data_IF_067207034287
#
_entry.id   IF_067207034287
#
_cell.length_a   1.000
_cell.length_b   1.000
_cell.length_c   1.000
_cell.angle_alpha   90.00
_cell.angle_beta   90.00
_cell.angle_gamma   90.00
#
_symmetry.space_group_name_H-M   'P 1'
#
loop_
_entity.id
_entity.type
_entity.pdbx_description
1 polymer ?
#
# COMPACT_ATOMS: atom_id res chain seq x y z
N UNK A 1 -27.86 -13.22 20.55
CA UNK A 1 -27.77 -12.16 20.57
C UNK A 1 -27.91 -11.50 19.18
N UNK A 2 -28.85 -10.32 19.48
CA UNK A 2 -29.09 -9.86 18.35
C UNK A 2 -28.17 -9.30 17.54
N UNK A 3 -28.14 -9.49 16.03
CA UNK A 3 -26.57 -9.07 15.19
C UNK A 3 -27.30 -7.78 14.56
N UNK A 4 -28.45 -7.15 15.08
CA UNK A 4 -28.92 -6.03 14.27
C UNK A 4 -27.48 -4.69 14.75
N UNK A 5 -27.36 -4.55 15.74
CA UNK A 5 -26.14 -3.86 16.42
C UNK A 5 -24.87 -3.80 15.60
N UNK A 6 -24.35 -4.82 15.58
CA UNK A 6 -22.86 -4.80 14.79
C UNK A 6 -23.21 -4.18 13.18
N UNK A 7 -24.37 -5.10 12.38
CA UNK A 7 -25.09 -4.68 11.26
C UNK A 7 -25.26 -3.02 11.21
N UNK A 8 -25.74 -2.45 11.95
CA UNK A 8 -25.88 -1.21 11.67
C UNK A 8 -24.57 -0.62 11.67
N UNK A 9 -23.71 -0.37 12.61
CA UNK A 9 -22.14 0.01 12.85
C UNK A 9 -21.38 -0.22 11.19
N UNK A 10 -21.98 -1.36 10.99
CA UNK A 10 -21.24 -2.07 9.52
C UNK A 10 -21.45 -1.17 8.64
N UNK A 11 -23.04 -0.90 8.29
CA UNK A 11 -23.54 -0.08 7.44
C UNK A 11 -23.07 1.22 7.09
N UNK A 12 -23.46 1.72 8.66
CA UNK A 12 -23.06 3.70 8.88
C UNK A 12 -21.74 4.15 8.60
N UNK A 13 -20.78 2.96 9.06
CA UNK A 13 -19.23 3.16 8.61
C UNK A 13 -19.05 3.04 7.48
N UNK A 14 -19.09 2.38 6.71
CA UNK A 14 -19.32 1.89 5.38
C UNK A 14 -19.82 3.28 4.61
N UNK A 15 -20.86 3.52 4.87
CA UNK A 15 -21.60 5.06 4.36
C UNK A 15 -20.83 5.60 4.26
N UNK A 16 -20.27 6.00 5.61
CA UNK A 16 -19.60 7.13 5.97
C UNK A 16 -18.00 7.31 5.68
N UNK A 17 -17.52 6.13 5.35
CA UNK A 17 -16.51 6.04 5.02
C UNK A 17 -16.37 6.39 2.94
N UNK A 18 -17.25 5.68 2.77
CA UNK A 18 -17.50 6.13 1.18
C UNK A 18 -18.06 7.34 0.75
N UNK A 19 -18.60 7.75 1.15
CA UNK A 19 -18.90 8.79 1.62
C UNK A 19 -18.18 9.58 1.38
N UNK A 20 -16.69 9.95 1.97
CA UNK A 20 -15.58 10.51 2.37
C UNK A 20 -15.18 10.76 1.19
N UNK A 21 -14.63 9.19 0.47
CA UNK A 21 -14.28 8.73 -0.42
C UNK A 21 -14.65 9.35 -1.78
N UNK A 22 -15.93 9.98 -1.62
CA UNK A 22 -16.76 10.48 -3.37
C UNK A 22 -16.85 12.00 -3.18
N UNK A 23 -16.78 12.77 -1.75
CA UNK A 23 -17.09 14.02 -1.92
C UNK A 23 -15.82 14.85 -2.46
N UNK A 24 -16.04 15.58 -3.28
CA UNK A 24 -15.78 16.91 -3.99
C UNK A 24 -14.35 16.58 -5.16
N UNK A 25 -14.19 15.81 -5.33
CA UNK A 25 -13.55 15.91 -6.56
C UNK A 25 -14.20 15.09 -7.53
N UNK A 26 -14.84 14.72 -8.77
CA UNK A 26 -15.13 14.18 -9.87
C UNK A 26 -14.21 13.09 -9.74
N UNK A 27 -14.63 12.20 -9.80
CA UNK A 27 -13.57 10.79 -9.92
C UNK A 27 -12.95 10.57 -12.05
N UNK A 28 -13.28 11.75 -12.11
CA UNK A 28 -13.25 11.76 -13.87
C UNK A 28 -11.74 11.60 -14.29
N UNK A 29 -11.26 10.31 -14.08
CA UNK A 29 -10.06 9.46 -15.11
C UNK A 29 -10.55 9.56 -16.41
N UNK A 30 -10.61 10.72 -17.25
CA UNK A 30 -11.24 10.95 -18.45
C UNK A 30 -11.45 10.01 -19.33
N UNK A 31 -9.90 8.96 -19.19
CA UNK A 31 -9.97 7.39 -19.30
C UNK A 31 -8.94 6.78 -18.31
N UNK A 32 -9.36 5.83 -17.51
CA UNK A 32 -8.39 5.16 -17.03
C UNK A 32 -7.61 4.12 -17.24
N UNK A 33 -6.39 4.40 -16.86
CA UNK A 33 -5.15 3.56 -17.78
C UNK A 33 -5.05 2.37 -17.10
N UNK A 34 -4.17 1.40 -17.09
CA UNK A 34 -3.96 0.10 -16.91
C UNK A 34 -3.47 -0.05 -15.91
N UNK A 35 -2.73 1.06 -14.99
CA UNK A 35 -2.30 1.53 -13.84
C UNK A 35 -3.57 1.87 -12.75
N UNK A 36 -4.68 2.44 -13.06
CA UNK A 36 -5.53 2.49 -12.71
C UNK A 36 -6.57 0.85 -12.30
N UNK A 37 -6.29 -0.03 -13.38
CA UNK A 37 -7.54 -1.02 -13.22
C UNK A 37 -6.44 -1.91 -12.32
N UNK A 38 -5.01 -1.85 -12.26
CA UNK A 38 -4.35 -3.14 -11.09
C UNK A 38 -4.62 -2.55 -10.03
N UNK A 39 -4.17 -1.41 -9.56
CA UNK A 39 -5.04 -1.39 -7.77
C UNK A 39 -6.01 -1.24 -8.16
N UNK A 40 -6.98 -0.84 -8.62
CA UNK A 40 -8.59 -1.09 -8.29
C UNK A 40 -8.66 -2.51 -8.18
N UNK A 41 -8.17 -3.47 -8.81
CA UNK A 41 -7.89 -5.06 -8.81
C UNK A 41 -7.53 -5.26 -7.52
N UNK A 42 -6.21 -4.62 -7.33
CA UNK A 42 -5.64 -5.42 -5.99
C UNK A 42 -6.18 -5.11 -4.89
N UNK A 43 -7.05 -3.67 -4.40
CA UNK A 43 -8.10 -3.13 -2.96
C UNK A 43 -8.68 -4.35 -3.58
N UNK A 44 -9.60 -4.88 -4.65
CA UNK A 44 -11.53 -5.39 -4.72
C UNK A 44 -10.18 -7.07 -4.24
N UNK A 45 -9.27 -7.52 -4.60
CA UNK A 45 -9.12 -8.69 -4.48
C UNK A 45 -8.84 -9.32 -3.29
N UNK A 46 -7.98 -7.74 -2.50
CA UNK A 46 -7.76 -8.20 -1.10
C UNK A 46 -8.73 -8.33 -0.39
N UNK A 47 -9.86 -7.01 -0.54
CA UNK A 47 -11.08 -7.40 0.13
C UNK A 47 -12.37 -8.68 0.11
N UNK A 48 -12.10 -8.71 -1.13
CA UNK A 48 -13.03 -10.08 -1.50
C UNK A 48 -12.05 -11.12 -1.18
N UNK A 49 -10.71 -11.10 -0.92
CA UNK A 49 -10.20 -12.57 0.03
C UNK A 49 -10.56 -12.88 1.31
N UNK A 50 -10.56 -11.44 2.06
CA UNK A 50 -10.53 -11.57 3.83
C UNK A 50 -12.22 -12.23 3.61
N UNK A 51 -13.22 -12.03 2.84
CA UNK A 51 -14.43 -12.67 3.22
C UNK A 51 -14.11 -14.46 2.83
N UNK A 52 -12.87 -15.09 2.35
CA UNK A 52 -12.99 -16.50 2.47
C UNK A 52 -12.67 -16.68 3.73
N UNK A 53 -11.58 -15.44 4.19
CA UNK A 53 -11.09 -16.27 6.04
C UNK A 53 -12.45 -16.16 6.89
N UNK A 54 -13.53 -15.45 6.48
CA UNK A 54 -14.23 -15.84 7.33
C UNK A 54 -15.51 -16.65 6.70
N UNK A 55 -15.22 -17.57 6.23
CA UNK A 55 -16.15 -19.07 5.99
C UNK A 55 -17.77 -18.32 5.15
N UNK A 56 -17.76 -17.17 4.68
CA UNK A 56 -18.75 -16.27 4.27
C UNK A 56 -19.10 -16.74 2.59
N UNK A 57 -17.43 -16.91 1.93
CA UNK A 57 -17.44 -17.37 0.65
C UNK A 57 -16.67 -18.78 0.98
N UNK A 58 -17.49 -20.04 0.44
CA UNK A 58 -17.47 -21.24 0.85
C UNK A 58 -16.31 -21.65 -0.21
N UNK A 59 -14.89 -22.54 -0.66
CA UNK A 59 -14.26 -22.45 -1.39
C UNK A 59 -13.20 -23.58 -0.76
N UNK A 60 -12.60 -24.08 -1.45
CA UNK A 60 -11.02 -24.69 -1.07
C UNK A 60 -9.78 -23.59 -1.12
N UNK A 61 -8.60 -23.52 -0.42
CA UNK A 61 -7.63 -22.57 -0.06
C UNK A 61 -7.15 -22.59 -1.77
N UNK A 62 -6.85 -23.48 -2.91
CA UNK A 62 -7.11 -23.54 -4.31
C UNK A 62 -7.76 -22.16 -4.77
N UNK A 63 -9.52 -22.32 -4.99
CA UNK A 63 -9.86 -20.99 -5.27
C UNK A 63 -9.88 -19.61 -3.93
N UNK A 64 -9.81 -19.65 -3.25
CA UNK A 64 -9.06 -18.46 -2.71
C UNK A 64 -7.81 -17.88 -2.89
N UNK A 65 -7.01 -18.61 -3.00
CA UNK A 65 -5.80 -18.47 -4.14
C UNK A 65 -6.34 -18.29 -5.47
N UNK A 66 -6.62 -18.61 -6.30
CA UNK A 66 -6.85 -18.34 -7.50
C UNK A 66 -7.59 -16.63 -7.47
N UNK A 67 -8.77 -16.55 -6.54
CA UNK A 67 -9.26 -15.18 -6.44
C UNK A 67 -8.62 -14.32 -6.22
N UNK A 68 -7.39 -14.69 -5.21
CA UNK A 68 -6.66 -13.38 -4.57
C UNK A 68 -5.59 -13.52 -5.61
N UNK A 69 -5.17 -14.02 -6.40
CA UNK A 69 -3.63 -14.10 -7.66
C UNK A 69 -4.31 -13.61 -9.22
N UNK A 70 -5.31 -14.19 -9.90
CA UNK A 70 -5.45 -14.36 -11.37
C UNK A 70 -5.55 -13.30 -11.83
N UNK A 71 -6.67 -12.48 -11.47
CA UNK A 71 -7.09 -11.00 -11.51
C UNK A 71 -5.97 -10.28 -11.89
N UNK A 72 -5.20 -10.02 -10.74
CA UNK A 72 -3.99 -9.49 -10.53
C UNK A 72 -2.76 -9.56 -11.34
N UNK A 73 -2.84 -10.87 -11.38
CA UNK A 73 -1.65 -11.31 -12.57
C UNK A 73 -2.10 -10.84 -14.05
N UNK A 74 -3.75 -11.18 -14.41
CA UNK A 74 -4.21 -11.10 -15.56
C UNK A 74 -3.81 -9.06 -15.83
N UNK A 75 -3.90 -8.65 -15.02
CA UNK A 75 -3.88 -7.13 -15.21
C UNK A 75 -2.55 -6.90 -15.08
N UNK A 76 -1.68 -7.39 -14.71
CA UNK A 76 0.03 -7.58 -14.22
C UNK A 76 0.78 -7.42 -16.12
N UNK A 77 0.16 -8.73 -16.03
CA UNK A 77 0.73 -9.25 -17.31
C UNK A 77 0.09 -8.06 -18.54
N UNK A 78 -1.31 -7.50 -18.76
CA UNK A 78 -1.55 -6.67 -19.93
C UNK A 78 -0.78 -5.62 -19.65
N UNK A 79 -0.61 -4.96 -18.81
CA UNK A 79 0.65 -3.68 -17.87
C UNK A 79 1.74 -3.76 -18.89
N UNK A 80 2.50 -5.50 -18.59
CA UNK A 80 3.87 -5.44 -18.80
C UNK A 80 3.69 -5.64 -20.54
N UNK A 81 2.84 -6.00 -21.34
CA UNK A 81 2.65 -6.53 -22.52
C UNK A 81 2.35 -5.20 -23.36
N UNK A 82 1.91 -4.20 -22.83
CA UNK A 82 1.82 -2.81 -23.14
C UNK A 82 3.06 -2.14 -22.92
N UNK A 83 3.44 -2.29 -21.84
CA UNK A 83 5.20 -1.79 -21.92
C UNK A 83 6.13 -2.22 -22.89
N UNK A 84 5.95 -3.37 -23.23
CA UNK A 84 6.95 -4.28 -24.27
C UNK A 84 6.22 -3.58 -25.46
N UNK A 85 5.18 -3.33 -26.05
CA UNK A 85 4.58 -3.05 -26.99
C UNK A 85 5.30 -1.26 -27.74
N UNK A 86 4.24 -0.75 -26.66
CA UNK A 86 5.30 0.17 -26.33
C UNK A 86 6.59 0.67 -26.59
N UNK A 87 7.32 -0.22 -26.56
CA UNK A 87 9.12 -0.37 -26.27
C UNK A 87 9.65 0.85 -25.24
N UNK A 88 9.46 0.86 -24.32
CA UNK A 88 9.93 1.37 -22.94
C UNK A 88 10.20 0.60 -21.92
N UNK A 89 10.27 -0.73 -22.26
CA UNK A 89 10.10 -1.53 -21.08
C UNK A 89 11.55 -1.11 -20.85
N UNK A 90 12.04 -0.83 -19.09
CA UNK A 90 13.14 -0.94 -18.33
C UNK A 90 13.32 -1.98 -17.46
N UNK A 91 14.09 -2.61 -17.05
CA UNK A 91 14.32 -3.07 -15.63
C UNK A 91 15.18 -1.91 -14.55
N UNK A 92 14.48 -1.60 -13.69
CA UNK A 92 15.19 -0.82 -12.63
C UNK A 92 16.36 -1.17 -11.61
N UNK A 93 17.33 -0.91 -10.73
CA UNK A 93 17.58 -1.31 -9.84
C UNK A 93 16.84 -1.94 -8.53
N UNK A 94 15.61 -1.33 -8.48
CA UNK A 94 14.95 -1.93 -7.29
C UNK A 94 13.87 -3.40 -8.35
N UNK A 95 13.66 -3.90 -9.60
CA UNK A 95 13.01 -4.32 -10.22
C UNK A 95 13.90 -5.90 -10.10
N UNK A 96 15.63 -5.19 -10.58
CA UNK A 96 16.48 -5.94 -10.72
C UNK A 96 16.52 -6.88 -9.18
N UNK A 97 16.81 -6.29 -8.30
CA UNK A 97 16.74 -6.91 -6.66
C UNK A 97 15.63 -7.91 -6.48
N UNK A 98 14.35 -7.23 -7.04
CA UNK A 98 13.28 -8.31 -6.49
C UNK A 98 13.18 -9.52 -7.48
N UNK A 99 13.74 -9.15 -8.78
CA UNK A 99 14.14 -10.11 -10.01
C UNK A 99 15.25 -11.53 -9.04
N UNK A 100 16.06 -10.87 -8.95
CA UNK A 100 17.15 -12.00 -8.06
C UNK A 100 16.64 -12.80 -6.59
N UNK A 101 15.70 -11.61 -6.23
CA UNK A 101 15.37 -12.49 -5.45
C UNK A 101 14.34 -13.58 -5.55
N UNK A 102 13.61 -13.78 -6.93
CA UNK A 102 12.57 -14.49 -6.76
C UNK A 102 13.74 -15.71 -7.89
N UNK A 103 14.70 -15.53 -8.30
CA UNK A 103 15.77 -16.45 -8.82
C UNK A 103 16.03 -17.08 -7.78
N UNK A 104 16.52 -16.44 -6.79
CA UNK A 104 16.86 -17.31 -5.27
C UNK A 104 15.79 -18.34 -4.87
N UNK A 105 13.93 -18.03 -4.41
CA UNK A 105 12.89 -18.30 -4.31
C UNK A 105 12.89 -19.83 -5.52
N UNK A 106 13.17 -19.54 -6.59
CA UNK A 106 13.04 -20.99 -8.07
C UNK A 106 13.99 -21.45 -7.71
N UNK A 107 15.21 -21.19 -7.17
CA UNK A 107 16.36 -21.96 -6.95
C UNK A 107 15.76 -23.46 -5.85
N UNK A 108 14.89 -22.86 -5.39
CA UNK A 108 14.48 -23.98 -3.86
C UNK A 108 13.06 -24.54 -4.82
N UNK A 109 12.73 -24.15 -5.50
CA UNK A 109 11.69 -25.24 -6.53
C UNK A 109 12.41 -26.52 -7.07
N UNK A 110 13.73 -26.43 -7.11
CA UNK A 110 14.40 -27.46 -7.59
C UNK A 110 14.84 -28.38 -6.19
N UNK A 111 14.40 -28.21 -5.41
CA UNK A 111 14.45 -28.93 -4.25
C UNK A 111 13.24 -29.59 -3.52
N UNK A 112 11.84 -29.74 -4.26
CA UNK A 112 10.69 -30.31 -4.20
C UNK A 112 9.78 -29.33 -3.44
N UNK A 113 10.00 -27.94 -3.45
CA UNK A 113 9.16 -26.78 -3.34
C UNK A 113 7.76 -26.79 -4.28
N UNK A 114 6.64 -26.13 -4.14
CA UNK A 114 5.82 -25.88 -4.74
C UNK A 114 6.28 -24.25 -6.29
N UNK A 115 6.89 -24.72 -7.10
CA UNK A 115 7.09 -24.03 -8.33
C UNK A 115 5.77 -23.16 -8.47
N UNK A 116 4.74 -23.75 -8.33
CA UNK A 116 3.51 -22.95 -8.47
C UNK A 116 3.21 -21.38 -7.73
N UNK A 117 3.85 -21.39 -6.45
CA UNK A 117 3.36 -20.32 -5.78
C UNK A 117 4.36 -19.53 -5.97
N UNK A 118 5.98 -19.73 -6.26
CA UNK A 118 6.67 -19.09 -6.53
C UNK A 118 6.31 -18.57 -7.63
N UNK A 119 5.74 -18.66 -8.88
CA UNK A 119 5.34 -18.36 -10.26
C UNK A 119 4.53 -17.39 -9.82
N UNK A 120 3.20 -18.07 -9.50
CA UNK A 120 2.00 -16.92 -9.19
C UNK A 120 2.75 -15.54 -8.72
N UNK A 121 3.34 -15.76 -7.61
CA UNK A 121 4.04 -14.68 -6.84
C UNK A 121 4.99 -13.65 -7.88
N UNK A 122 5.70 -13.93 -8.62
CA UNK A 122 6.43 -13.66 -9.41
C UNK A 122 5.67 -12.95 -10.63
N UNK A 123 4.33 -13.54 -10.92
CA UNK A 123 3.58 -13.00 -12.32
C UNK A 123 2.97 -12.03 -11.42
N UNK A 124 2.57 -11.77 -10.15
CA UNK A 124 1.92 -10.77 -9.87
C UNK A 124 3.26 -9.33 -9.25
N UNK A 125 4.13 -9.85 -9.00
CA UNK A 125 5.46 -9.02 -9.30
C UNK A 125 5.82 -8.05 -10.29
N UNK A 126 5.21 -8.56 -11.57
CA UNK A 126 6.13 -8.34 -12.79
C UNK A 126 5.79 -6.94 -13.44
N UNK A 127 4.69 -6.32 -13.25
CA UNK A 127 5.25 -5.15 -13.26
C UNK A 127 5.80 -3.89 -12.46
N UNK A 128 6.17 -4.38 -11.58
CA UNK A 128 7.19 -3.78 -10.76
C UNK A 128 8.86 -4.22 -10.95
N UNK A 129 9.01 -5.51 -11.44
CA UNK A 129 10.19 -5.83 -12.05
C UNK A 129 10.44 -4.84 -13.37
N UNK A 130 9.49 -5.11 -14.47
CA UNK A 130 9.50 -5.01 -15.60
C UNK A 130 8.51 -3.93 -15.69
N UNK A 131 9.21 -2.62 -14.78
CA UNK A 131 8.63 -1.36 -15.45
C UNK A 131 8.48 -0.35 -16.40
N UNK A 132 8.10 0.27 -16.60
CA UNK A 132 8.03 1.43 -17.80
C UNK A 132 9.27 2.70 -17.70
N UNK A 133 10.03 2.79 -18.61
CA UNK A 133 10.81 3.79 -18.47
C UNK A 133 10.79 5.00 -18.13
N UNK A 134 9.61 5.59 -18.67
CA UNK A 134 9.07 6.95 -18.60
C UNK A 134 8.53 6.58 -16.86
N UNK A 135 8.06 5.14 -16.49
CA UNK A 135 7.29 5.85 -15.53
C UNK A 135 5.42 5.40 -15.70
N UNK A 136 4.79 4.56 -14.74
CA UNK A 136 3.35 4.57 -14.65
C UNK A 136 3.11 5.74 -13.77
N UNK A 137 1.66 5.78 -14.34
CA UNK A 137 0.77 7.28 -13.54
C UNK A 137 0.42 6.93 -12.02
N UNK A 138 1.09 7.98 -11.23
CA UNK A 138 0.88 8.01 -9.66
C UNK A 138 -0.54 8.28 -9.38
N UNK A 139 -1.25 9.28 -10.18
CA UNK A 139 -2.32 9.94 -10.14
C UNK A 139 -3.42 8.53 -10.05
N UNK A 140 -2.76 8.13 -11.66
CA UNK A 140 -3.95 6.66 -11.67
C UNK A 140 -3.75 5.70 -10.89
N UNK A 141 -2.69 4.84 -10.60
CA UNK A 141 -2.49 4.73 -9.39
C UNK A 141 -3.14 5.00 -8.20
N UNK A 142 -3.49 6.02 -7.82
CA UNK A 142 -3.99 6.63 -6.61
C UNK A 142 -5.40 6.47 -6.20
N UNK A 143 -5.98 6.97 -7.53
CA UNK A 143 -7.53 6.57 -7.97
C UNK A 143 -8.05 5.68 -7.60
N UNK A 144 -6.70 4.21 -8.41
CA UNK A 144 -7.31 3.05 -8.82
C UNK A 144 -7.68 2.47 -7.26
N UNK A 145 -6.83 2.66 -6.72
CA UNK A 145 -6.71 2.43 -4.89
C UNK A 145 -7.80 3.08 -4.10
N UNK A 146 -8.14 4.45 -4.62
CA UNK A 146 -9.59 5.18 -4.00
C UNK A 146 -10.99 4.36 -4.39
N UNK A 147 -10.67 4.27 -5.68
CA UNK A 147 -11.81 3.56 -5.91
C UNK A 147 -12.10 1.82 -6.16
N UNK A 148 -11.38 1.25 -6.16
CA UNK A 148 -10.99 -0.21 -5.52
C UNK A 148 -11.48 -0.37 -3.84
N UNK A 149 -11.16 0.42 -2.94
CA UNK A 149 -11.34 0.67 -1.67
C UNK A 149 -12.86 0.88 -1.76
N UNK A 150 -13.41 1.72 -2.50
CA UNK A 150 -14.62 1.70 -2.48
C UNK A 150 -15.51 0.71 -2.87
N UNK A 151 -15.28 -0.21 -3.67
CA UNK A 151 -15.91 -1.04 -4.27
C UNK A 151 -15.84 -2.34 -3.34
N UNK A 152 -14.83 -2.47 -2.58
CA UNK A 152 -14.18 -3.24 -1.65
C UNK A 152 -15.62 -3.23 -0.48
N UNK A 153 -15.15 -2.16 -0.38
CA UNK A 153 -15.90 -2.07 1.04
C UNK A 153 -17.42 -2.04 0.79
N UNK A 154 -17.80 -1.40 0.04
CA UNK A 154 -19.42 -1.81 -0.58
C UNK A 154 -19.52 -3.10 -0.62
N UNK A 155 -19.17 -3.94 -1.36
CA UNK A 155 -19.39 -5.42 -1.65
C UNK A 155 -18.64 -6.13 0.18
N UNK A 156 -18.27 -5.83 0.82
CA UNK A 156 -18.28 -6.36 2.17
C UNK A 156 -19.40 -6.15 2.70
N UNK A 157 -19.98 -4.80 2.39
CA UNK A 157 -21.04 -4.06 3.23
C UNK A 157 -22.43 -4.76 3.07
N UNK A 158 -22.78 -4.86 1.72
CA UNK A 158 -23.48 -5.75 0.91
C UNK A 158 -23.64 -7.05 0.91
N UNK A 159 -22.76 -8.05 1.19
CA UNK A 159 -22.93 -9.13 1.85
C UNK A 159 -22.87 -9.44 3.42
N UNK A 160 -22.55 -8.69 3.84
CA UNK A 160 -23.10 -8.43 5.61
C UNK A 160 -23.91 -8.48 6.19
N UNK A 161 -24.84 -7.25 5.17
CA UNK A 161 -26.22 -6.92 5.14
C UNK A 161 -27.35 -8.42 4.43
N UNK A 162 -26.65 -9.09 3.47
CA UNK A 162 -27.16 -10.23 2.62
C UNK A 162 -26.89 -11.78 3.74
N UNK A 163 -25.94 -11.52 4.10
CA UNK A 163 -25.92 -12.89 5.37
C UNK A 163 -25.43 -12.75 6.41
N UNK A 164 -25.66 -11.90 7.44
CA UNK A 164 -25.67 -11.05 8.61
C UNK A 164 -25.58 -12.00 9.58
N UNK A 165 -26.37 -13.47 9.39
CA UNK A 165 -26.20 -14.53 10.12
C UNK A 165 -24.64 -15.34 10.07
N UNK A 166 -24.15 -15.56 9.02
CA UNK A 166 -22.95 -16.03 8.96
C UNK A 166 -21.45 -15.25 9.14
N UNK A 167 -22.21 -13.71 8.48
CA UNK A 167 -21.05 -12.85 9.02
C UNK A 167 -20.36 -11.79 10.36
N UNK A 168 -21.33 -12.48 11.07
CA UNK A 168 -21.26 -12.17 12.44
C UNK A 168 -21.20 -13.64 13.32
N UNK A 169 -20.27 -13.49 13.97
CA UNK A 169 -20.36 -14.63 15.32
C UNK A 169 -19.88 -14.10 16.87
N UNK A 170 -20.21 -15.31 17.24
CA UNK A 170 -19.78 -15.31 18.99
C UNK A 170 -17.61 -14.80 18.88
N UNK A 171 -17.76 -13.80 19.64
CA UNK A 171 -16.60 -13.31 20.14
C UNK A 171 -15.90 -13.96 21.28
N UNK A 172 -14.15 -14.53 21.44
CA UNK A 172 -14.19 -14.79 22.58
C UNK A 172 -13.73 -13.76 23.52
N UNK A 173 -13.73 -14.36 24.82
CA UNK A 173 -13.73 -13.06 25.77
C UNK A 173 -12.84 -12.31 26.04
N UNK A 174 -11.53 -12.67 25.44
CA UNK A 174 -10.15 -11.85 25.32
C UNK A 174 -10.26 -10.92 24.03
N UNK A 175 -10.93 -11.45 23.25
CA UNK A 175 -11.12 -11.11 22.17
C UNK A 175 -12.68 -10.49 21.23
N UNK A 176 -13.05 -9.57 22.19
CA UNK A 176 -14.73 -9.20 21.95
C UNK A 176 -14.68 -7.69 21.34
N UNK A 177 -15.18 -7.78 20.41
CA UNK A 177 -15.42 -5.67 20.10
C UNK A 177 -16.37 -5.64 20.87
N UNK A 178 -16.60 -4.00 20.97
CA UNK A 178 -17.21 -3.37 22.02
C UNK A 178 -19.06 -3.35 21.37
N UNK A 179 -18.96 -4.13 20.48
CA UNK A 179 -20.32 -4.02 20.32
C UNK A 179 -21.10 -5.50 20.69
N UNK A 180 -20.41 -6.60 21.42
CA UNK A 180 -20.70 -7.89 21.79
C UNK A 180 -20.65 -9.12 20.85
N UNK A 181 -20.07 -8.97 19.58
CA UNK A 181 -20.15 -9.79 18.26
C UNK A 181 -19.43 -9.62 17.63
N UNK A 182 -18.27 -10.58 16.93
CA UNK A 182 -17.22 -9.84 15.64
C UNK A 182 -17.94 -10.56 14.36
N UNK A 183 -16.68 -10.03 13.46
CA UNK A 183 -17.30 -10.57 11.76
C UNK A 183 -16.40 -11.78 11.94
N UNK A 184 -16.82 -12.66 11.47
CA UNK A 184 -16.36 -14.22 11.59
C UNK A 184 -16.66 -14.78 12.90
N UNK A 185 -16.57 -15.99 13.05
CA UNK A 185 -16.53 -16.94 14.58
C UNK A 185 -15.46 -16.69 15.00
N UNK A 186 -14.96 -16.65 16.24
CA UNK A 186 -14.29 -16.95 17.11
C UNK A 186 -12.65 -16.56 16.41
N UNK A 187 -12.48 -15.29 16.50
CA UNK A 187 -11.68 -14.69 15.84
C UNK A 187 -11.21 -14.86 14.77
N UNK A 188 -12.01 -14.91 13.46
CA UNK A 188 -11.21 -15.38 12.16
C UNK A 188 -11.42 -14.41 11.30
N UNK A 189 -11.91 -13.19 11.60
CA UNK A 189 -12.18 -11.72 11.13
C UNK A 189 -10.69 -11.02 11.29
N UNK A 190 -9.75 -11.93 11.42
CA UNK A 190 -7.80 -10.99 11.34
C UNK A 190 -7.90 -10.59 10.30
N UNK A 191 -7.87 -11.26 8.93
CA UNK A 191 -7.60 -10.73 7.96
C UNK A 191 -8.15 -9.67 7.51
N UNK A 192 -9.48 -9.56 7.32
CA UNK A 192 -10.83 -8.62 7.00
C UNK A 192 -10.29 -7.29 7.33
N UNK A 193 -9.84 -7.46 8.95
CA UNK A 193 -9.35 -6.24 10.05
C UNK A 193 -7.97 -5.60 9.66
N UNK A 194 -6.98 -6.73 9.29
CA UNK A 194 -6.42 -6.19 8.35
C UNK A 194 -6.71 -5.21 6.70
N UNK A 195 -7.11 -5.83 5.96
CA UNK A 195 -7.52 -5.02 5.04
C UNK A 195 -8.39 -3.73 5.33
N UNK A 196 -9.13 -3.55 6.52
CA UNK A 196 -9.59 -2.05 6.62
C UNK A 196 -8.48 -1.43 7.34
N UNK A 197 -7.82 -1.85 7.98
CA UNK A 197 -6.80 -1.26 8.74
C UNK A 197 -5.68 -0.33 7.35
N UNK A 198 -5.23 -1.55 6.45
CA UNK A 198 -3.94 -1.06 5.72
C UNK A 198 -5.05 -0.41 4.49
N UNK A 199 -6.34 -0.43 4.01
CA UNK A 199 -7.10 0.26 2.89
C UNK A 199 -7.49 1.45 3.53
N UNK A 200 -7.71 1.60 4.66
CA UNK A 200 -7.30 3.36 5.93
C UNK A 200 -6.33 3.88 4.98
N UNK A 201 -5.50 3.38 5.60
CA UNK A 201 -4.11 3.98 6.11
C UNK A 201 -3.40 4.47 4.56
N UNK A 202 -3.87 3.92 3.50
CA UNK A 202 -3.65 4.38 2.58
C UNK A 202 -4.62 5.12 1.83
N UNK A 203 -5.96 4.89 2.16
CA UNK A 203 -6.98 5.96 1.69
C UNK A 203 -6.31 7.71 2.22
N UNK A 204 -5.70 7.42 3.42
CA UNK A 204 -5.65 8.64 3.99
C UNK A 204 -4.27 9.53 3.62
N UNK A 205 -3.44 8.64 3.09
CA UNK A 205 -2.20 8.99 2.55
C UNK A 205 -2.83 9.63 0.74
N UNK A 206 -3.62 9.05 0.38
CA UNK A 206 -4.32 9.72 -0.82
C UNK A 206 -5.43 11.16 -0.50
N UNK A 207 -5.95 10.77 0.47
CA UNK A 207 -6.97 12.30 0.67
C UNK A 207 -6.38 13.60 1.63
N UNK A 208 -6.74 14.40 0.79
CA UNK A 208 -6.76 15.95 1.86
C UNK A 208 -8.22 16.49 2.57
N UNK A 209 -7.28 16.96 3.30
CA UNK A 209 -8.65 17.47 3.88
C UNK A 209 -8.76 16.86 5.40
N UNK A 210 -8.91 17.27 6.29
CA UNK A 210 -9.07 17.71 7.42
C UNK A 210 -10.03 16.44 7.98
N UNK A 211 -11.46 17.28 7.49
CA UNK A 211 -13.00 16.50 8.11
C UNK A 211 -12.75 14.79 7.35
N UNK A 212 -12.50 15.17 5.79
CA UNK A 212 -12.69 13.46 5.09
C UNK A 212 -11.25 12.24 5.86
N UNK A 213 -9.96 13.45 6.68
CA UNK A 213 -9.46 12.04 7.41
C UNK A 213 -9.94 11.99 8.53
N UNK A 214 -11.01 12.71 9.61
CA UNK A 214 -11.47 12.20 10.92
C UNK A 214 -13.01 11.32 10.49
N UNK A 215 -13.72 11.41 9.76
CA UNK A 215 -14.83 10.39 9.00
C UNK A 215 -13.91 8.91 9.11
N UNK A 216 -12.89 9.09 7.68
CA UNK A 216 -12.45 8.01 7.60
C UNK A 216 -11.82 7.33 8.46
N UNK A 217 -11.07 7.71 9.19
CA UNK A 217 -10.20 7.47 10.75
C UNK A 217 -11.02 6.57 11.81
N UNK A 218 -12.34 7.28 11.92
CA UNK A 218 -13.49 6.82 12.90
C UNK A 218 -14.49 5.85 12.38
N UNK A 219 -15.00 5.99 10.57
CA UNK A 219 -15.32 4.61 10.25
C UNK A 219 -14.51 3.61 9.79
N UNK A 220 -13.60 3.41 9.84
CA UNK A 220 -12.52 1.96 9.68
C UNK A 220 -12.10 1.62 11.25
N UNK A 221 -11.83 2.71 12.33
CA UNK A 221 -11.90 2.38 13.73
C UNK A 221 -12.98 1.29 13.77
N UNK A 222 -13.94 1.33 13.79
CA UNK A 222 -15.44 0.71 13.68
C UNK A 222 -15.52 -0.61 13.46
N UNK A 223 -14.79 -0.48 12.41
CA UNK A 223 -14.80 -1.44 11.25
C UNK A 223 -14.09 -2.37 11.43
N UNK A 224 -12.55 -1.79 12.11
CA UNK A 224 -11.68 -2.74 12.48
C UNK A 224 -12.06 -3.25 13.88
N UNK A 225 -12.45 -2.50 15.01
CA UNK A 225 -12.73 -3.31 16.12
C UNK A 225 -14.13 -4.72 16.08
N UNK A 226 -15.12 -4.10 15.14
CA UNK A 226 -16.03 -4.88 14.54
C UNK A 226 -15.35 -6.41 14.45
N UNK A 227 -14.11 -6.15 13.72
CA UNK A 227 -13.27 -7.45 13.55
C UNK A 227 -12.66 -8.43 14.60
N UNK A 228 -12.70 -8.06 15.93
CA UNK A 228 -11.92 -8.18 17.03
C UNK A 228 -10.44 -8.53 16.82
N UNK A 229 -10.20 -7.99 15.78
CA UNK A 229 -8.81 -8.35 15.68
C UNK A 229 -7.25 -7.29 16.61
N UNK A 230 -6.56 -7.84 17.44
CA UNK A 230 -5.93 -6.81 18.11
C UNK A 230 -4.61 -6.66 16.77
N UNK A 231 -4.44 -7.68 15.94
CA UNK A 231 -3.37 -7.23 14.87
C UNK A 231 -4.10 -5.73 13.82
N UNK A 232 -5.26 -6.10 13.83
CA UNK A 232 -6.11 -4.94 12.95
C UNK A 232 -5.49 -3.84 13.33
N UNK A 233 -5.90 -3.58 14.84
CA UNK A 233 -6.28 -2.63 15.82
C UNK A 233 -4.78 -2.23 16.06
N UNK A 234 -4.10 -2.71 15.95
CA UNK A 234 -2.15 -2.33 16.28
C UNK A 234 -1.81 -1.75 15.02
N UNK A 235 -2.25 -2.72 13.80
CA UNK A 235 -1.97 -1.68 12.17
C UNK A 235 -2.42 -0.38 11.90
N UNK A 236 -4.06 -0.26 12.40
CA UNK A 236 -4.70 0.43 12.07
C UNK A 236 -4.24 2.11 13.26
N UNK A 237 -3.49 2.04 14.22
CA UNK A 237 -3.17 2.88 14.99
C UNK A 237 -1.63 3.08 14.54
N UNK A 238 -1.17 2.41 14.05
CA UNK A 238 0.32 2.46 13.51
C UNK A 238 -0.25 3.55 12.01
N UNK A 239 -0.84 2.67 11.58
CA UNK A 239 -1.05 3.29 10.02
C UNK A 239 -1.80 4.75 10.40
N UNK A 240 -2.45 5.39 11.65
CA UNK A 240 -3.14 6.43 11.18
C UNK A 240 -1.79 7.59 11.73
N UNK A 241 -1.18 7.07 12.34
CA UNK A 241 0.32 8.12 12.81
C UNK A 241 0.90 8.04 11.01
N UNK A 242 1.49 6.58 11.06
CA UNK A 242 1.91 6.89 9.68
C UNK A 242 1.21 8.09 8.36
N UNK A 243 0.10 8.36 8.81
CA UNK A 243 -1.02 9.22 7.76
C UNK A 243 -0.57 10.74 8.06
N UNK A 244 -0.67 10.35 9.76
CA UNK A 244 -0.35 12.30 10.47
C UNK A 244 1.12 12.29 10.14
N UNK A 245 1.76 11.84 10.21
CA UNK A 245 3.55 11.91 9.71
C UNK A 245 3.56 12.42 8.50
N UNK A 246 2.69 11.75 7.24
CA UNK A 246 2.79 11.96 6.11
C UNK A 246 1.99 13.39 5.75
N UNK A 247 0.83 13.83 6.66
CA UNK A 247 0.03 15.27 6.39
C UNK A 247 1.07 16.04 6.79
N UNK A 248 2.17 15.68 8.04
CA UNK A 248 2.77 16.78 8.12
C UNK A 248 3.95 17.44 7.30
N UNK A 249 4.90 16.39 7.11
CA UNK A 249 5.80 16.11 6.00
C UNK A 249 5.03 16.84 4.55
N UNK A 250 4.06 16.64 4.31
CA UNK A 250 3.38 17.45 2.62
C UNK A 250 3.19 19.15 3.11
N UNK A 251 2.97 19.28 5.26
CA UNK A 251 2.98 21.03 5.36
C UNK A 251 4.15 21.60 5.39
N UNK A 252 4.83 20.81 5.94
CA UNK A 252 6.62 21.19 5.60
C UNK A 252 7.40 20.94 4.64
N UNK A 253 6.76 20.42 3.33
CA UNK A 253 7.97 20.03 2.30
C UNK A 253 8.95 19.10 2.45
N UNK A 254 8.96 18.48 3.99
CA UNK A 254 10.00 17.55 4.39
C UNK A 254 9.62 15.89 4.50
N UNK A 255 10.59 14.78 4.04
CA UNK A 255 10.46 13.73 3.99
C UNK A 255 10.67 13.12 5.46
N UNK A 256 11.77 13.75 5.91
CA UNK A 256 12.64 13.66 7.18
C UNK A 256 11.59 12.36 7.79
N UNK A 257 10.65 13.13 8.55
CA UNK A 257 10.05 12.64 9.81
C UNK A 257 9.21 11.21 9.16
N UNK A 258 8.59 11.17 7.53
CA UNK A 258 8.34 9.42 7.37
C UNK A 258 9.86 8.84 6.84
N UNK A 259 11.02 9.04 6.58
CA UNK A 259 12.11 8.15 7.06
C UNK A 259 12.74 7.83 8.15
N UNK A 260 12.40 8.86 9.19
CA UNK A 260 12.60 8.15 10.40
C UNK A 260 11.82 7.52 11.06
N UNK A 261 10.08 7.65 10.36
CA UNK A 261 8.95 6.49 10.53
C UNK A 261 9.56 5.52 9.89
N UNK A 262 9.92 4.99 8.85
CA UNK A 262 9.98 4.07 8.01
C UNK A 262 11.23 3.03 8.80
N UNK A 263 12.17 4.01 9.07
CA UNK A 263 13.67 3.09 10.13
C UNK A 263 13.13 2.55 11.41
N UNK A 264 12.19 3.22 11.81
CA UNK A 264 11.98 3.40 13.08
C UNK A 264 10.79 2.06 13.29
N UNK A 265 10.23 1.81 12.47
CA UNK A 265 9.32 0.36 12.01
C UNK A 265 9.84 -0.61 11.44
N UNK A 266 11.20 -0.20 10.62
CA UNK A 266 11.71 -1.39 9.84
C UNK A 266 12.27 -2.25 10.95
N UNK A 267 13.52 -0.88 12.24
CA UNK A 267 14.52 -1.52 13.20
C UNK A 267 13.10 -2.52 14.02
N UNK A 268 12.01 -2.12 14.55
CA UNK A 268 10.96 -2.71 15.02
C UNK A 268 10.81 -4.07 14.85
N UNK A 269 10.28 -4.19 13.19
CA UNK A 269 10.41 -5.52 12.94
C UNK A 269 11.33 -6.50 12.62
N UNK A 270 12.64 -6.01 12.37
CA UNK A 270 13.49 -6.92 13.20
C UNK A 270 13.98 -7.10 14.42
N UNK A 271 13.76 -6.29 15.72
CA UNK A 271 14.20 -6.27 16.77
C UNK A 271 12.83 -6.86 17.31
N UNK A 272 11.50 -6.91 17.31
CA UNK A 272 10.66 -7.18 18.03
C UNK A 272 10.65 -9.06 18.10
N UNK A 273 11.20 -9.60 16.80
CA UNK A 273 10.78 -11.41 17.07
C UNK A 273 12.31 -11.76 17.55
N UNK A 274 13.44 -11.06 18.22
CA UNK A 274 14.87 -11.20 18.69
C UNK A 274 14.62 -10.91 20.06
N UNK A 275 13.73 -10.48 20.70
CA UNK A 275 13.66 -10.32 22.40
C UNK A 275 13.35 -11.90 22.85
N UNK A 276 13.65 -11.30 24.11
CA UNK A 276 13.67 -12.86 25.28
C UNK A 276 12.06 -12.89 25.51
N UNK A 277 11.19 -13.40 24.78
CA UNK A 277 9.37 -13.91 25.21
C UNK A 277 9.71 -15.39 25.77
N UNK A 278 8.45 -15.63 26.28
CA UNK A 278 8.00 -16.96 26.70
C UNK A 278 7.33 -17.39 25.77
N UNK A 279 7.37 -18.51 24.87
CA UNK A 279 6.30 -18.95 24.17
C UNK A 279 5.07 -19.24 23.76
N UNK A 280 4.94 -18.65 25.07
CA UNK A 280 3.09 -18.34 25.73
C UNK A 280 2.60 -17.18 24.80
N UNK A 281 3.33 -16.40 25.12
CA UNK A 281 3.40 -14.76 24.35
C UNK A 281 2.68 -14.40 23.17
N UNK A 282 1.99 -13.48 23.01
CA UNK A 282 1.48 -12.59 22.16
C UNK A 282 0.51 -14.03 20.99
N UNK A 283 -0.08 -14.83 22.01
CA UNK A 283 -1.01 -15.78 21.63
C UNK A 283 -0.06 -17.06 20.78
N UNK A 284 1.44 -17.16 21.24
CA UNK A 284 2.19 -18.32 20.88
C UNK A 284 2.69 -17.93 19.32
N UNK A 285 2.66 -16.65 18.96
CA UNK A 285 3.34 -16.07 18.10
C UNK A 285 5.41 -15.98 18.88
N UNK A 286 5.41 -15.96 19.69
CA UNK A 286 6.48 -16.07 19.98
C UNK A 286 7.27 -17.42 20.25
N UNK A 287 6.87 -18.86 20.50
CA UNK A 287 6.88 -19.83 19.99
C UNK A 287 8.14 -20.18 18.15
N UNK A 288 6.99 -19.45 17.43
CA UNK A 288 7.44 -19.06 16.08
C UNK A 288 8.31 -18.55 15.62
N UNK A 289 8.38 -17.22 16.62
CA UNK A 289 9.47 -16.43 16.28
C UNK A 289 10.84 -17.22 16.84
N UNK A 290 10.84 -18.25 17.99
CA UNK A 290 11.52 -19.36 18.31
C UNK A 290 12.43 -19.99 17.28
N UNK A 291 11.40 -21.00 16.88
CA UNK A 291 11.51 -21.36 15.48
C UNK A 291 11.72 -20.87 15.07
N UNK A 292 11.17 -19.95 14.09
CA UNK A 292 11.73 -19.39 12.58
C UNK A 292 13.66 -18.92 13.16
N UNK A 293 13.92 -18.67 14.20
CA UNK A 293 15.48 -18.57 14.61
C UNK A 293 16.38 -19.57 14.91
N UNK A 294 15.44 -20.87 15.07
CA UNK A 294 15.92 -21.97 14.90
C UNK A 294 16.95 -22.63 13.89
N UNK A 295 15.62 -22.03 12.87
CA UNK A 295 15.99 -22.92 11.14
C UNK A 295 16.45 -21.39 10.52
N UNK A 296 16.49 -19.78 10.92
CA UNK A 296 17.24 -19.16 10.36
C UNK A 296 18.84 -19.58 10.58
N UNK A 297 19.26 -20.07 11.50
CA UNK A 297 20.81 -20.47 12.30
C UNK A 297 21.49 -21.61 11.80
N UNK A 298 20.04 -22.65 11.12
CA UNK A 298 20.76 -23.68 10.48
C UNK A 298 20.63 -23.33 8.65
N UNK A 299 19.74 -22.89 8.45
CA UNK A 299 20.35 -22.27 6.95
C UNK A 299 20.35 -20.39 6.71
N UNK A 300 21.41 -20.33 7.36
CA UNK A 300 21.37 -18.58 7.57
C UNK A 300 21.13 -17.37 6.02
N UNK A 301 22.15 -18.09 5.47
CA UNK A 301 22.31 -17.46 3.90
C UNK A 301 20.65 -17.34 3.07
N UNK A 302 20.57 -18.65 2.58
CA UNK A 302 19.63 -18.71 1.81
C UNK A 302 18.21 -19.66 2.13
N UNK A 303 18.13 -19.96 3.34
CA UNK A 303 16.75 -20.22 4.41
C UNK A 303 16.34 -21.23 3.38
N UNK A 304 14.93 -21.87 3.02
CA UNK A 304 14.61 -23.10 3.15
C UNK A 304 13.24 -23.07 2.30
N UNK A 305 13.24 -21.83 1.71
CA UNK A 305 11.99 -21.61 0.23
C UNK A 305 10.90 -21.15 0.93
N UNK A 306 9.88 -20.64 -0.37
CA UNK A 306 8.77 -19.70 0.41
C UNK A 306 7.57 -20.45 1.26
N UNK A 307 7.50 -22.25 0.71
CA UNK A 307 6.44 -23.19 0.98
C UNK A 307 6.64 -24.04 2.25
N UNK A 308 8.18 -23.70 2.94
CA UNK A 308 7.95 -24.24 3.98
C UNK A 308 7.28 -24.45 5.42
N UNK A 309 6.51 -23.53 5.62
CA UNK A 309 5.93 -23.64 6.59
C UNK A 309 4.52 -24.51 6.36
N UNK A 310 4.18 -24.39 4.66
CA UNK A 310 3.07 -25.16 4.51
C UNK A 310 3.58 -26.95 4.28
N UNK A 311 4.73 -27.04 4.20
CA UNK A 311 5.11 -28.72 3.85
C UNK A 311 5.44 -29.06 5.51
N UNK A 312 5.79 -28.26 6.87
CA UNK A 312 5.92 -28.78 8.08
C UNK A 312 4.91 -29.11 8.36
N UNK A 313 3.53 -28.31 8.14
CA UNK A 313 2.57 -28.32 8.87
C UNK A 313 1.85 -29.77 8.43
N UNK A 314 2.16 -30.62 9.28
CA UNK A 314 1.95 -31.91 8.98
C UNK A 314 2.54 -32.97 9.69
N UNK A 315 4.40 -32.67 10.00
CA UNK A 315 4.96 -33.52 10.78
C UNK A 315 5.23 -32.97 12.01
N UNK A 316 5.34 -31.87 12.69
CA UNK A 316 5.86 -31.84 13.81
C UNK A 316 4.65 -30.89 14.71
N UNK A 317 3.47 -30.99 14.47
CA UNK A 317 1.93 -31.04 15.45
C UNK A 317 1.85 -29.22 15.56
N UNK A 318 2.67 -27.82 14.49
CA UNK A 318 2.54 -27.40 14.08
C UNK A 318 1.25 -27.00 12.86
N UNK A 319 -0.09 -26.27 13.26
CA UNK A 319 -0.89 -26.31 12.50
C UNK A 319 -0.64 -25.90 11.27
N UNK A 320 -1.17 -26.47 10.27
CA UNK A 320 -0.93 -26.19 8.47
C UNK A 320 -1.61 -24.98 8.26
N UNK A 321 -0.93 -23.53 8.49
CA UNK A 321 -1.14 -22.32 8.09
C UNK A 321 -0.43 -21.48 8.58
N UNK A 322 0.44 -21.72 9.28
CA UNK A 322 1.13 -20.51 10.17
C UNK A 322 2.32 -20.50 9.25
N UNK A 323 1.99 -18.82 9.65
CA UNK A 323 3.19 -17.51 8.74
C UNK A 323 3.71 -17.57 10.43
N UNK A 324 5.21 -16.78 10.47
CA UNK A 324 5.49 -16.22 11.59
C UNK A 324 4.89 -14.72 12.16
N UNK A 325 4.15 -14.16 11.45
CA UNK A 325 3.32 -13.31 11.54
C UNK A 325 3.68 -12.04 11.67
N UNK A 326 5.31 -12.14 11.14
CA UNK A 326 6.37 -10.90 10.85
C UNK A 326 7.12 -11.16 9.45
N UNK A 327 7.26 -10.23 8.74
CA UNK A 327 7.42 -10.21 7.52
C UNK A 327 9.14 -10.10 7.50
N UNK A 328 10.10 -10.41 8.32
CA UNK A 328 11.53 -10.17 8.86
C UNK A 328 11.60 -11.69 9.11
N UNK A 329 10.80 -12.29 9.98
CA UNK A 329 10.94 -13.89 10.28
C UNK A 329 10.75 -14.60 9.09
N UNK A 330 9.75 -14.48 8.54
CA UNK A 330 9.12 -14.89 7.05
C UNK A 330 10.19 -14.80 5.94
N UNK A 331 10.91 -13.98 5.96
CA UNK A 331 11.71 -13.64 4.74
C UNK A 331 13.08 -14.12 5.25
N UNK A 332 13.66 -14.21 6.39
CA UNK A 332 14.64 -15.15 6.56
C UNK A 332 14.29 -16.75 6.76
N UNK A 333 13.60 -17.53 7.29
CA UNK A 333 13.02 -18.75 7.18
C UNK A 333 13.36 -18.91 5.21
N UNK A 334 12.31 -17.67 4.78
CA UNK A 334 11.93 -18.34 3.25
C UNK A 334 13.38 -18.03 2.25
N UNK A 335 14.07 -17.33 2.50
CA UNK A 335 14.94 -17.09 1.36
C UNK A 335 16.33 -16.41 2.38
N UNK A 336 16.33 -16.78 3.74
CA UNK A 336 18.18 -16.46 4.48
C UNK A 336 18.42 -14.62 4.61
N UNK A 337 19.35 -14.62 4.80
CA UNK A 337 20.02 -12.99 5.27
C UNK A 337 20.29 -12.25 3.77
N UNK A 338 20.11 -13.57 2.64
CA UNK A 338 20.45 -12.72 1.23
C UNK A 338 18.85 -11.94 0.56
N UNK A 339 17.99 -13.13 0.88
CA UNK A 339 16.36 -12.52 0.46
C UNK A 339 16.32 -11.30 1.33
N UNK A 340 16.40 -11.46 2.40
CA UNK A 340 16.21 -10.26 3.31
C UNK A 340 16.66 -9.05 2.92
N UNK A 341 18.06 -9.31 2.66
CA UNK A 341 18.99 -7.88 1.85
C UNK A 341 18.39 -7.78 0.29
N UNK A 342 17.92 -8.42 -0.11
CA UNK A 342 17.38 -8.31 -1.17
C UNK A 342 16.25 -7.56 -1.71
N UNK A 343 15.27 -7.81 -0.47
CA UNK A 343 13.64 -7.34 0.02
C UNK A 343 14.11 -5.44 0.34
N UNK A 344 15.05 -5.78 1.08
CA UNK A 344 15.11 -4.49 1.93
C UNK A 344 16.23 -3.57 1.08
N UNK A 345 16.51 -3.70 0.51
CA UNK A 345 17.53 -2.93 -1.01
C UNK A 345 16.41 -3.21 -2.18
N UNK A 346 15.39 -3.54 -2.69
CA UNK A 346 15.03 -3.46 -3.31
C UNK A 346 13.81 -2.10 -2.86
N UNK A 347 12.70 -2.42 -1.49
CA UNK A 347 12.39 -1.18 -0.86
C UNK A 347 13.00 0.13 -0.52
N UNK A 348 14.11 0.26 -0.24
CA UNK A 348 15.36 1.12 -0.06
C UNK A 348 15.66 1.81 -1.38
N UNK A 349 15.97 0.77 -2.54
CA UNK A 349 15.77 1.39 -3.51
C UNK A 349 15.26 2.27 -4.33
N UNK A 350 13.48 1.71 -4.44
CA UNK A 350 12.52 2.27 -4.73
C UNK A 350 11.96 3.54 -4.38
N UNK A 351 12.48 3.84 -2.75
CA UNK A 351 11.91 5.12 -2.48
C UNK A 351 13.31 6.17 -2.76
N UNK A 352 14.29 6.11 -2.79
CA UNK A 352 15.45 7.00 -3.37
C UNK A 352 15.49 7.01 -5.00
N UNK A 353 15.01 5.98 -5.33
CA UNK A 353 14.70 6.19 -7.29
C UNK A 353 13.71 7.03 -7.72
N UNK A 354 12.70 7.61 -6.38
CA UNK A 354 11.62 8.17 -7.06
C UNK A 354 11.92 9.44 -7.43
N UNK A 355 11.91 9.57 -8.99
CA UNK A 355 12.19 10.99 -9.63
C UNK A 355 11.60 12.25 -8.73
N UNK A 356 10.57 12.20 -8.40
CA UNK A 356 10.03 13.61 -7.60
C UNK A 356 9.64 13.56 -5.59
N UNK A 357 9.35 14.63 -5.16
CA UNK A 357 9.39 14.17 -4.01
C UNK A 357 7.88 13.99 -3.34
N UNK A 358 6.96 13.91 -4.35
CA UNK A 358 5.60 13.54 -4.48
C UNK A 358 5.53 12.02 -4.21
N UNK A 359 6.08 11.28 -5.42
CA UNK A 359 6.18 10.16 -5.80
C UNK A 359 7.03 9.38 -4.17
N UNK A 360 8.25 10.01 -4.21
CA UNK A 360 9.29 9.40 -2.99
C UNK A 360 8.26 9.34 -0.94
N UNK A 361 7.77 10.77 -1.41
CA UNK A 361 7.14 10.59 -0.38
C UNK A 361 5.52 9.65 -0.53
N UNK A 362 5.32 8.86 -1.10
CA UNK A 362 3.67 8.18 -1.45
C UNK A 362 4.56 6.88 -1.16
N UNK A 363 6.19 6.64 -1.76
CA UNK A 363 6.52 5.51 -1.61
C UNK A 363 6.46 5.29 -0.22
N UNK A 364 7.35 6.19 0.40
CA UNK A 364 7.86 5.85 2.16
C UNK A 364 6.76 5.67 2.59
N UNK A 365 5.69 6.31 2.48
CA UNK A 365 3.97 6.46 3.50
C UNK A 365 3.80 4.68 3.22
N UNK A 366 3.91 4.21 2.07
CA UNK A 366 3.50 2.87 1.18
C UNK A 366 4.03 1.86 2.00
N UNK A 367 5.89 2.18 1.89
CA UNK A 367 6.94 0.99 2.82
C UNK A 367 6.07 1.22 4.48
N UNK A 368 5.94 2.78 4.94
CA UNK A 368 5.48 2.50 6.39
C UNK A 368 4.45 1.01 6.51
N UNK A 369 3.48 2.01 5.39
CA UNK A 369 2.09 0.96 6.11
C UNK A 369 2.45 -0.65 5.96
N UNK A 370 3.00 -1.10 4.73
CA UNK A 370 3.54 -2.60 4.71
C UNK A 370 4.28 -2.62 5.74
N UNK A 371 5.55 -2.09 6.41
CA UNK A 371 5.72 -2.35 7.89
C UNK A 371 5.47 -2.97 8.87
N UNK A 372 4.01 -1.45 9.07
CA UNK A 372 3.34 -1.00 10.93
C UNK A 372 2.08 -2.76 10.45
N UNK A 373 2.03 -3.12 9.43
CA UNK A 373 1.52 -4.41 9.10
C UNK A 373 2.33 -5.84 9.55
N UNK A 374 3.00 -5.60 8.76
CA UNK A 374 4.11 -6.75 8.58
C UNK A 374 4.90 -7.25 10.08
N UNK A 375 4.13 -6.31 11.09
CA UNK A 375 5.38 -6.20 12.65
C UNK A 375 4.34 -7.54 13.41
N UNK A 376 3.02 -7.63 12.91
CA UNK A 376 2.04 -8.55 13.23
C UNK A 376 1.41 -9.50 12.54
N UNK A 377 1.30 -9.25 11.15
CA UNK A 377 1.26 -10.21 9.84
C UNK A 377 1.97 -10.14 9.02
N UNK A 378 2.01 -11.35 7.82
CA UNK A 378 2.59 -11.64 6.79
C UNK A 378 1.61 -10.67 5.61
N UNK A 379 1.47 -9.66 5.30
CA UNK A 379 0.80 -9.06 4.48
C UNK A 379 0.76 -9.39 2.95
N UNK A 380 2.37 -8.88 3.12
CA UNK A 380 2.97 -8.94 1.66
C UNK A 380 4.26 -9.43 1.58
N UNK A 381 4.12 -10.65 0.97
CA UNK A 381 5.64 -11.02 1.04
C UNK A 381 6.15 -11.55 -0.38
N UNK A 382 7.42 -11.78 -1.19
CA UNK A 382 7.70 -12.21 -2.31
C UNK A 382 7.75 -14.06 -1.98
N UNK A 383 6.78 -14.71 -2.73
CA UNK A 383 6.74 -16.15 -2.87
C UNK A 383 5.44 -16.13 -1.54
N UNK A 384 5.09 -15.40 -1.00
CA UNK A 384 3.87 -16.24 0.07
C UNK A 384 2.71 -14.54 -0.37
N UNK A 385 2.09 -14.32 -1.55
CA UNK A 385 1.42 -13.30 -0.88
C UNK A 385 0.11 -13.70 -0.35
N UNK A 386 0.41 -12.92 0.54
CA UNK A 386 -0.78 -13.27 1.98
C UNK A 386 -2.25 -12.72 1.52
N UNK A 387 -2.24 -11.36 2.67
CA UNK A 387 -4.01 -11.00 2.97
C UNK A 387 -3.41 -9.65 2.21
N UNK A 388 -2.34 -9.09 1.38
CA UNK A 388 -2.44 -7.99 0.74
C UNK A 388 -1.60 -7.95 -0.48
N UNK A 389 -1.90 -9.07 -1.31
CA UNK A 389 -0.60 -9.21 -2.24
C UNK A 389 0.17 -8.39 -2.84
N UNK A 390 -0.74 -7.11 -3.47
CA UNK A 390 -0.48 -5.89 -4.21
C UNK A 390 0.22 -5.12 -3.22
N UNK A 391 0.35 -5.17 -2.26
CA UNK A 391 1.16 -3.91 -1.03
C UNK A 391 2.41 -3.86 -1.45
N UNK A 392 3.34 -4.49 -1.42
CA UNK A 392 5.01 -4.67 -1.65
C UNK A 392 4.97 -4.24 -2.76
N UNK A 393 3.59 -4.55 -3.82
CA UNK A 393 4.30 -4.64 -5.49
C UNK A 393 3.95 -2.63 -5.57
N UNK A 394 2.60 -2.28 -4.99
CA UNK A 394 2.81 -0.73 -5.03
C UNK A 394 3.59 -0.03 -4.30
N UNK A 395 4.81 -0.33 -3.44
CA UNK A 395 5.99 0.75 -3.12
C UNK A 395 6.65 0.17 -4.04
N UNK A 396 7.14 -0.82 -4.75
CA UNK A 396 8.07 -0.70 -5.93
C UNK A 396 7.46 0.13 -7.15
N UNK A 397 6.15 0.33 -7.52
CA UNK A 397 5.63 0.68 -8.64
C UNK A 397 5.63 2.35 -8.63
N UNK A 398 6.29 2.82 -7.60
CA UNK A 398 6.50 4.38 -7.39
C UNK A 398 7.72 4.69 -8.14
N UNK A 399 8.71 3.91 -8.06
CA UNK A 399 10.17 3.97 -8.70
C UNK A 399 10.10 4.58 -9.92
N UNK A 400 8.96 3.80 -10.64
CA UNK A 400 8.58 3.79 -12.38
C UNK A 400 7.18 5.08 -12.00
N UNK A 401 7.64 6.46 -11.94
CA UNK A 401 6.82 7.45 -11.76
C UNK A 401 7.42 8.52 -12.84
N UNK A 402 6.38 9.06 -13.54
CA UNK A 402 6.76 10.21 -14.59
C UNK A 402 5.85 11.23 -14.09
N UNK A 403 6.64 12.79 -13.59
CA UNK A 403 5.94 13.91 -13.23
C UNK A 403 4.86 14.16 -14.71
N UNK A 404 3.57 14.29 -14.26
CA UNK A 404 2.93 14.93 -15.21
C UNK A 404 3.33 16.32 -15.73
N UNK A 405 3.96 15.80 -17.20
CA UNK A 405 4.20 17.35 -18.30
C UNK A 405 2.92 18.01 -18.09
N UNK A 406 3.69 19.50 -17.31
CA UNK A 406 3.27 20.95 -17.11
C UNK A 406 2.22 21.24 -18.48
N UNK A 407 2.96 21.06 -19.90
CA UNK A 407 2.94 21.32 -20.87
C UNK A 407 0.87 20.57 -21.35
N UNK A 408 1.00 19.38 -20.94
CA UNK A 408 -0.69 18.95 -21.51
C UNK A 408 -1.85 19.53 -20.47
N UNK A 409 -1.45 20.70 -19.71
CA UNK A 409 -2.44 21.70 -19.18
C UNK A 409 -2.63 22.76 -19.92
N UNK A 410 -1.59 23.22 -20.89
CA UNK A 410 -2.08 24.72 -21.59
C UNK A 410 -2.18 24.45 -22.79
N UNK A 411 -2.63 23.04 -23.43
CA UNK A 411 -3.16 23.12 -24.77
C UNK A 411 -4.58 23.03 -24.45
N UNK A 412 -5.12 23.11 -23.78
CA UNK A 412 -6.23 23.73 -23.63
C UNK A 412 -7.03 24.77 -23.08
N UNK A 413 -6.25 25.97 -23.59
CA UNK A 413 -6.34 27.45 -23.72
C UNK A 413 -7.10 26.98 -25.13
N UNK A 414 -8.48 27.42 -25.23
CA UNK A 414 -9.25 27.71 -26.45
C UNK A 414 -8.60 28.78 -26.72
N UNK A 415 -8.24 28.89 -28.00
CA UNK A 415 -8.24 29.80 -29.03
C UNK A 415 -8.91 31.01 -28.30
N UNK A 416 -8.35 32.46 -28.45
CA UNK A 416 -9.31 33.24 -27.67
C UNK A 416 -10.21 33.62 -28.54
N UNK A 417 -11.73 33.31 -28.31
CA UNK A 417 -12.46 33.94 -28.58
C UNK A 417 -12.81 35.60 -28.92
N UNK A 418 -11.92 36.02 -28.36
CA UNK A 418 -11.95 37.53 -28.86
C UNK A 418 -11.79 38.37 -30.08
N UNK A 419 -11.75 37.11 -30.81
CA UNK A 419 -11.31 37.91 -32.36
C UNK A 419 -12.69 37.88 -33.06
N UNK A 420 -14.30 38.23 -32.51
CA UNK A 420 -15.38 38.32 -33.20
C UNK A 420 -16.02 38.70 -31.91
N UNK A 421 -15.95 40.31 -32.31
CA UNK A 421 -16.88 41.20 -31.31
C UNK A 421 -15.70 42.69 -31.85
N UNK A 422 -16.30 43.22 -32.37
CA UNK A 422 -15.78 44.82 -32.75
C UNK A 422 -15.46 45.13 -34.24
N UNK A 423 -16.97 44.80 -35.00
CA UNK A 423 -16.87 45.07 -36.24
C UNK A 423 -18.58 45.95 -36.24
N UNK A 424 -17.93 47.36 -35.58
CA UNK A 424 -18.85 48.65 -36.01
C UNK A 424 -18.40 50.16 -34.80
N UNK A 425 -18.30 50.96 -35.12
CA UNK A 425 -17.79 52.11 -34.32
C UNK A 425 -16.34 52.71 -34.64
N UNK A 426 -15.82 53.09 -35.80
CA UNK A 426 -16.37 54.69 -35.85
C UNK A 426 -15.54 55.94 -34.91
N UNK A 427 -14.80 56.48 -35.93
CA UNK A 427 -14.20 58.04 -35.42
C UNK A 427 -13.57 58.02 -34.00
N UNK A 428 -11.97 57.94 -34.49
CA UNK A 428 -11.34 59.61 -34.36
C UNK A 428 -9.88 59.35 -33.26
N UNK A 429 -8.93 60.63 -34.45
CA UNK A 429 -7.10 60.42 -33.90
C UNK A 429 -7.46 62.02 -32.43
N UNK A 430 -6.74 61.01 -31.83
CA UNK A 430 -6.03 62.06 -31.07
C UNK A 430 -4.69 61.41 -30.20
N UNK A 431 -3.76 62.66 -30.93
CA UNK A 431 -2.54 62.17 -30.38
C UNK A 431 -2.29 62.78 -28.73
N UNK A 432 -1.64 62.32 -28.05
CA UNK A 432 -1.09 63.27 -26.50
C UNK A 432 0.52 62.33 -26.59
N UNK A 433 1.36 62.79 -27.10
CA UNK A 433 2.56 62.99 -26.47
C UNK A 433 2.79 63.89 -25.04
N UNK A 434 3.07 63.64 -24.38
CA UNK A 434 5.12 63.27 -23.41
C UNK A 434 4.93 63.47 -22.13
N UNK A 435 5.52 63.60 -20.84
CA UNK A 435 7.34 63.65 -21.24
C UNK A 435 7.77 62.42 -20.25
N UNK A 436 9.30 61.98 -20.62
CA UNK A 436 10.22 61.57 -19.76
C UNK A 436 10.76 62.51 -18.95
N UNK A 437 10.81 62.21 -17.42
CA UNK A 437 12.00 62.72 -16.66
C UNK A 437 13.03 61.98 -16.54
N UNK A 438 14.13 61.97 -16.93
CA UNK A 438 15.74 61.82 -16.00
C UNK A 438 15.80 62.50 -14.81
N UNK A 439 16.11 61.92 -13.91
CA UNK A 439 16.89 62.26 -12.57
C UNK A 439 18.20 61.60 -12.51
N UNK A 440 19.29 62.08 -11.10
CA UNK A 440 20.77 61.96 -11.48
C UNK A 440 20.83 61.16 -10.15
N UNK A 441 22.03 60.43 -10.66
CA UNK A 441 22.67 60.23 -8.76
C UNK A 441 23.76 59.10 -9.01
N UNK A 442 24.71 59.46 -9.19
CA UNK A 442 26.45 59.04 -9.09
C UNK A 442 26.63 58.58 -7.54
N UNK A 443 27.06 57.73 -7.19
CA UNK A 443 27.66 57.89 -5.45
C UNK A 443 28.37 57.02 -5.42
N UNK A 444 29.48 57.13 -5.14
CA UNK A 444 30.71 55.54 -5.11
C UNK A 444 31.05 56.59 -3.67
N UNK A 445 31.44 55.65 -2.49
CA UNK A 445 32.26 55.08 -1.71
C UNK A 445 32.35 53.70 -1.12
N UNK A 446 33.65 52.90 -1.54
CA UNK A 446 34.63 52.73 -1.20
C UNK A 446 34.87 51.86 0.51
N UNK A 447 35.77 51.14 0.87
CA UNK A 447 36.31 50.14 1.92
C UNK A 447 35.80 49.31 3.01
N UNK A 448 36.40 48.17 2.88
CA UNK A 448 36.91 47.48 3.72
C UNK A 448 36.58 46.54 4.98
N UNK A 449 37.33 45.45 5.33
CA UNK A 449 37.11 44.72 6.45
C UNK A 449 36.60 42.81 6.30
N UNK A 450 37.33 42.06 6.29
CA UNK A 450 38.45 41.52 6.58
C UNK A 450 37.58 40.89 7.98
N UNK A 451 38.08 39.74 8.57
CA UNK A 451 38.09 38.59 9.47
C UNK A 451 36.43 38.20 10.04
N UNK A 452 36.32 37.25 10.42
CA UNK A 452 37.08 35.67 11.13
C UNK A 452 36.08 34.36 11.15
N UNK A 453 36.20 33.55 10.83
CA UNK A 453 37.02 32.20 11.60
C UNK A 453 36.05 31.98 12.97
N UNK A 454 34.99 31.85 13.03
CA UNK A 454 34.91 30.58 14.16
C UNK A 454 34.13 28.89 13.65
#
# INVERSE_FOLDING_TARGET
>A
MPTTMPLVVTILSSVFWVAALLVRRPLRTRRPTIEFWWAWTAMVTAGVVALFSIGVLSGTATLATAVRMIPLIVVGVIMVLQTLAARTLSINWAGGLIGAYFVLLLAFAFGGESVAQACLSLAVFLPAILGRRTGYDLRQIRNGLRLGTLTAIIAIAMIGIAQSSDFFGPCRTDKCSVWGLSIGTAGDGNALGIFYAIAAALCLLIIDGRWKFLVISTASLALVDLTSSRTALYSWIIGIVVAIVDRWCRRTNSNLMQAVTAIALGATCVILPLLAYRGDEFTYRATLWLSARGLAAESPLVGYGSSFWVRLGGEDGISANYSTHNLMMESLVASGAIGCLLLAGALTTAVLSAQDDSARRWSLGVVCVLLSGSLTEVISAPGRPYLFPALAVLALLAVSYTPDDPESHNGSQCPNRAARGNAAAAGHPRSRVTPVIPGPGSGAASQTGQHAVR
#
